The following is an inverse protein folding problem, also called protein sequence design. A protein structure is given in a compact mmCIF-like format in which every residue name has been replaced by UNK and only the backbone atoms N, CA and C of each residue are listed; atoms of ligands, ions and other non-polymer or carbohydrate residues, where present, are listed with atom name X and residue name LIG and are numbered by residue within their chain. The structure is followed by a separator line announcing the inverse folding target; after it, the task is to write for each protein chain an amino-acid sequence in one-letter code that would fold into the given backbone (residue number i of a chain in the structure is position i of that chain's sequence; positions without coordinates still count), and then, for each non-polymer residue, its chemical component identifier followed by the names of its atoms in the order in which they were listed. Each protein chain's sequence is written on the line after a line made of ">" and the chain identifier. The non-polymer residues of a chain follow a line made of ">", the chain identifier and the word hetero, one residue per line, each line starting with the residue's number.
data_IF_130533737820
#
_entry.id   IF_130533737820
#
_cell.length_a   1.000
_cell.length_b   1.000
_cell.length_c   1.000
_cell.angle_alpha   90.00
_cell.angle_beta   90.00
_cell.angle_gamma   90.00
#
_symmetry.space_group_name_H-M   'P 1'
#
loop_
_entity.id
_entity.type
_entity.pdbx_description
1 polymer ?
#
# COMPACT_ATOMS: atom_id res chain seq x y z
N UNK A 1 -22.53 12.84 2.40
CA UNK A 1 -23.51 12.41 2.45
C UNK A 1 -23.76 10.69 1.84
N UNK A 2 -23.23 10.23 1.26
CA UNK A 2 -23.30 8.91 0.82
C UNK A 2 -22.82 8.28 1.60
N UNK A 3 -21.92 8.58 2.22
CA UNK A 3 -21.48 7.73 3.91
C UNK A 3 -22.18 7.56 4.68
N UNK A 4 -23.69 8.81 5.16
CA UNK A 4 -24.43 8.70 5.88
C UNK A 4 -25.29 8.42 5.99
N UNK A 5 -25.97 7.61 4.59
CA UNK A 5 -26.65 7.00 3.60
C UNK A 5 -26.47 5.13 4.07
N UNK A 6 -25.01 5.18 4.19
CA UNK A 6 -25.07 3.57 3.86
C UNK A 6 -24.81 3.12 4.97
N UNK A 7 -24.55 3.74 5.77
CA UNK A 7 -24.13 3.68 7.16
C UNK A 7 -25.67 3.67 8.43
N UNK A 8 -26.81 3.96 8.21
CA UNK A 8 -27.80 3.82 8.75
C UNK A 8 -27.84 5.45 9.72
N UNK A 9 -27.06 6.05 9.87
CA UNK A 9 -26.89 7.51 10.79
C UNK A 9 -27.55 8.20 10.11
N UNK A 10 -28.44 9.01 11.26
CA UNK A 10 -29.06 10.18 11.33
C UNK A 10 -28.47 11.52 10.59
N UNK A 11 -28.29 12.21 9.74
CA UNK A 11 -27.19 13.11 9.51
C UNK A 11 -26.77 14.05 10.77
N UNK A 12 -27.53 14.32 12.26
CA UNK A 12 -26.71 14.54 13.11
C UNK A 12 -26.25 13.43 13.75
N UNK A 13 -26.02 12.55 13.80
CA UNK A 13 -25.32 11.52 14.78
C UNK A 13 -24.00 11.49 13.57
N UNK A 14 -24.13 11.35 12.51
CA UNK A 14 -22.82 11.70 11.64
C UNK A 14 -22.01 13.03 11.56
N UNK A 15 -22.69 14.31 12.26
CA UNK A 15 -22.45 15.47 12.14
C UNK A 15 -21.74 15.25 13.83
N UNK A 16 -22.58 15.10 14.56
CA UNK A 16 -21.39 14.82 15.93
C UNK A 16 -20.69 13.99 15.96
N UNK A 17 -19.76 13.10 15.35
CA UNK A 17 -18.94 12.17 15.09
C UNK A 17 -18.16 12.91 14.41
N UNK A 18 -18.48 13.70 13.29
CA UNK A 18 -17.22 14.66 12.37
C UNK A 18 -16.54 15.66 13.61
N UNK A 19 -17.69 16.43 14.26
CA UNK A 19 -17.24 17.54 15.69
C UNK A 19 -16.27 16.55 16.61
N UNK A 20 -16.41 15.85 17.04
CA UNK A 20 -15.51 15.51 18.08
C UNK A 20 -14.64 14.27 18.05
N UNK A 21 -14.03 13.90 16.42
CA UNK A 21 -13.00 13.16 16.18
C UNK A 21 -11.79 13.99 16.67
N UNK A 22 -11.01 13.47 17.33
CA UNK A 22 -9.42 14.17 17.72
C UNK A 22 -8.46 14.23 16.86
N UNK A 23 -9.17 14.00 15.03
CA UNK A 23 -8.08 14.59 14.38
C UNK A 23 -7.65 15.32 14.30
N UNK A 24 -7.43 16.36 14.69
CA UNK A 24 -7.34 17.80 14.16
C UNK A 24 -5.80 17.91 14.68
N UNK A 25 -4.97 16.94 15.13
CA UNK A 25 -3.83 17.32 15.50
C UNK A 25 -2.71 16.25 14.71
N UNK A 26 -3.61 15.23 14.05
CA UNK A 26 -2.41 13.76 13.70
C UNK A 26 -2.42 13.96 11.90
N UNK A 27 -3.22 15.15 10.92
CA UNK A 27 -3.03 15.01 9.63
C UNK A 27 -2.35 15.98 9.41
N UNK A 28 -0.65 15.62 9.40
CA UNK A 28 0.46 16.72 9.07
C UNK A 28 -0.42 17.19 7.20
N UNK A 29 -0.66 18.32 6.96
CA UNK A 29 -0.64 18.82 6.52
C UNK A 29 0.80 19.18 5.16
N UNK A 30 0.42 18.45 4.19
CA UNK A 30 1.68 18.38 3.41
C UNK A 30 1.23 20.05 2.79
N UNK A 31 2.73 20.38 2.69
CA UNK A 31 2.66 21.68 1.82
C UNK A 31 2.07 21.94 0.50
N UNK A 32 0.51 22.68 0.72
CA UNK A 32 0.11 22.97 -0.80
C UNK A 32 -0.84 22.32 -0.65
N UNK A 33 -1.84 21.51 -0.01
CA UNK A 33 -2.80 20.59 0.06
C UNK A 33 -3.92 21.35 1.15
N UNK A 34 -4.69 22.21 0.75
CA UNK A 34 -6.11 22.84 1.52
C UNK A 34 -7.05 21.99 1.48
N UNK A 35 -6.87 20.63 1.94
CA UNK A 35 -7.75 20.10 2.54
C UNK A 35 -8.64 20.39 3.24
N UNK A 36 -10.05 20.56 3.91
CA UNK A 36 -10.51 21.03 4.79
C UNK A 36 -10.40 19.43 6.06
N UNK A 37 -10.11 19.98 7.21
CA UNK A 37 -10.16 18.58 8.58
C UNK A 37 -11.28 17.68 7.81
N UNK A 38 -12.90 18.36 7.58
CA UNK A 38 -13.72 17.26 7.59
C UNK A 38 -13.88 16.32 6.84
N UNK A 39 -12.55 16.13 5.62
CA UNK A 39 -12.52 14.76 4.58
C UNK A 39 -11.86 14.39 5.06
N UNK A 40 -10.55 14.57 5.74
CA UNK A 40 -10.00 13.64 6.76
C UNK A 40 -10.91 12.47 7.54
N UNK A 41 -11.65 13.19 8.51
CA UNK A 41 -12.66 12.58 9.08
C UNK A 41 -13.67 11.78 8.43
N UNK A 42 -13.88 12.28 7.22
CA UNK A 42 -15.15 11.66 6.52
C UNK A 42 -14.66 10.15 5.89
N UNK A 43 -13.73 10.29 5.64
CA UNK A 43 -12.98 9.21 4.91
C UNK A 43 -12.32 8.15 6.01
N UNK A 44 -11.87 8.53 7.25
CA UNK A 44 -11.42 7.86 8.92
C UNK A 44 -13.17 7.09 9.07
N UNK A 45 -14.06 7.40 9.40
CA UNK A 45 -15.34 7.33 9.06
C UNK A 45 -15.93 6.47 8.19
N UNK A 46 -15.14 6.46 6.55
CA UNK A 46 -15.36 5.28 5.89
C UNK A 46 -14.94 3.99 6.22
N UNK A 47 -13.55 4.19 6.48
CA UNK A 47 -12.88 2.92 6.97
C UNK A 47 -13.40 2.39 8.22
N UNK A 48 -13.56 2.76 8.98
CA UNK A 48 -14.43 2.24 10.32
C UNK A 48 -15.62 1.55 10.07
N UNK A 49 -16.29 2.18 8.94
CA UNK A 49 -17.75 1.81 8.64
C UNK A 49 -17.42 0.30 7.72
N UNK A 50 -16.50 0.07 7.47
CA UNK A 50 -16.12 -0.91 5.82
C UNK A 50 -15.18 -2.22 6.65
N UNK A 51 -14.51 -1.69 7.50
CA UNK A 51 -13.94 -2.61 8.68
C UNK A 51 -14.83 -2.89 9.23
N UNK A 52 -16.17 -2.38 10.41
CA UNK A 52 -16.64 -2.82 10.85
C UNK A 52 -18.01 -4.53 9.97
N UNK A 53 -18.23 -3.46 8.83
CA UNK A 53 -18.85 -4.28 8.60
C UNK A 53 -18.61 -5.63 8.16
N UNK A 54 -16.79 -5.41 7.87
CA UNK A 54 -16.61 -6.86 7.11
C UNK A 54 -16.45 -7.66 8.74
N UNK A 55 -16.37 -7.57 9.63
CA UNK A 55 -15.83 -7.70 10.92
C UNK A 55 -17.10 -8.57 11.50
N UNK A 56 -18.93 -8.20 11.31
CA UNK A 56 -19.69 -8.75 11.38
C UNK A 56 -20.04 -9.62 10.69
N UNK A 57 -20.26 -9.06 8.84
CA UNK A 57 -21.06 -10.33 7.99
C UNK A 57 -19.82 -10.74 7.52
N UNK A 58 -18.35 -10.59 7.33
CA UNK A 58 -17.45 -11.27 6.63
C UNK A 58 -16.60 -11.71 7.06
N UNK A 59 -16.07 -12.01 8.68
CA UNK A 59 -14.61 -12.05 9.49
C UNK A 59 -13.54 -12.77 9.06
N UNK A 60 -13.57 -13.82 7.50
CA UNK A 60 -12.62 -14.14 6.57
C UNK A 60 -11.69 -12.98 5.76
N UNK A 61 -13.20 -12.38 5.31
CA UNK A 61 -12.82 -10.89 4.14
C UNK A 61 -12.07 -10.19 4.91
N UNK A 62 -12.32 -9.95 6.45
CA UNK A 62 -11.67 -8.63 7.32
C UNK A 62 -10.37 -9.03 7.34
N UNK A 63 -10.33 -10.34 8.08
CA UNK A 63 -8.16 -10.38 8.20
C UNK A 63 -7.29 -10.64 6.60
N UNK A 64 -7.91 -10.23 5.17
CA UNK A 64 -7.51 -10.03 4.15
C UNK A 64 -7.40 -8.71 4.03
N UNK A 65 -8.60 -8.24 4.35
CA UNK A 65 -9.26 -6.03 4.11
C UNK A 65 -7.56 -5.81 4.91
N UNK A 66 -7.42 -6.16 5.59
CA UNK A 66 -6.20 -5.13 7.01
C UNK A 66 -4.72 -5.23 5.59
N UNK A 67 -4.15 -6.92 5.44
CA UNK A 67 -3.51 -6.84 4.37
C UNK A 67 -3.18 -6.11 2.99
N UNK A 68 -4.37 -6.08 2.71
CA UNK A 68 -4.88 -5.56 1.41
C UNK A 68 -4.40 -4.19 1.54
N UNK A 69 -4.83 -3.31 2.44
CA UNK A 69 -4.62 -1.91 2.80
C UNK A 69 -3.59 -1.36 3.03
N UNK A 70 -3.07 -2.43 3.86
CA UNK A 70 -1.54 -1.86 4.42
C UNK A 70 -0.56 -2.15 3.23
N UNK A 71 -0.59 -2.82 2.39
CA UNK A 71 -0.20 -3.07 1.63
C UNK A 71 -0.31 -2.06 0.24
N UNK A 72 -1.41 -1.51 -0.06
CA UNK A 72 -1.65 -0.48 -0.99
C UNK A 72 -1.40 1.11 -0.70
N UNK A 73 -1.66 1.09 1.41
CA UNK A 73 -1.43 2.36 1.30
C UNK A 73 0.19 2.61 1.38
N UNK A 74 1.27 1.83 1.28
CA UNK A 74 2.78 1.93 1.50
C UNK A 74 3.48 1.60 0.23
N UNK A 75 2.77 0.98 -1.12
CA UNK A 75 3.07 1.00 -1.95
C UNK A 75 2.80 1.74 -3.31
N UNK A 76 2.91 1.66 -4.59
CA UNK A 76 3.16 3.31 -5.02
C UNK A 76 1.70 3.65 -5.30
N UNK A 77 1.71 5.35 -5.13
CA UNK A 77 0.30 5.27 -5.82
C UNK A 77 -0.57 5.41 -7.13
N UNK A 78 0.62 4.86 -8.23
CA UNK A 78 0.54 4.46 -9.63
C UNK A 78 -0.98 3.41 -9.35
N UNK A 79 -0.98 3.13 -8.46
CA UNK A 79 -1.51 1.32 -8.46
C UNK A 79 -0.62 -0.20 -8.38
N UNK A 80 -1.30 -0.93 -7.65
CA UNK A 80 -0.56 -2.52 -7.45
C UNK A 80 -0.82 -3.34 -8.67
N UNK A 81 -0.45 -4.21 -9.43
CA UNK A 81 -1.19 -5.30 -10.12
C UNK A 81 -1.97 -5.70 -9.63
N UNK A 82 -2.94 -6.13 -9.96
CA UNK A 82 -4.19 -6.45 -9.03
C UNK A 82 -3.89 -8.55 -8.71
N UNK A 83 -3.15 -9.28 -10.16
CA UNK A 83 -3.10 -10.26 -9.97
C UNK A 83 -1.48 -10.35 -8.97
N UNK A 84 -1.21 -9.67 -8.41
CA UNK A 84 -0.27 -9.36 -7.11
C UNK A 84 -0.90 -9.79 -5.74
N UNK A 85 -1.96 -8.86 -5.37
CA UNK A 85 -2.83 -8.95 -4.73
C UNK A 85 -3.29 -10.29 -4.71
N UNK A 86 -4.15 -10.56 -5.72
CA UNK A 86 -4.55 -12.00 -6.14
C UNK A 86 -4.02 -12.91 -4.99
N UNK A 87 -2.05 -13.18 -4.75
CA UNK A 87 -1.55 -13.89 -4.38
C UNK A 87 -1.57 -14.17 -2.64
N UNK A 88 -2.23 -12.72 -2.11
CA UNK A 88 -1.98 -12.74 -0.65
C UNK A 88 -2.27 -13.77 0.20
N UNK A 89 -3.50 -14.78 -0.30
CA UNK A 89 -4.03 -15.45 0.00
C UNK A 89 -4.03 -16.80 -0.93
N UNK A 90 -3.95 -18.06 -0.16
CA UNK A 90 -4.09 -19.24 -1.01
C UNK A 90 -5.42 -19.47 -1.82
N UNK A 91 -6.37 -19.26 -1.19
CA UNK A 91 -8.05 -18.72 -1.87
C UNK A 91 -7.91 -18.03 -2.41
N UNK A 92 -7.76 -17.47 -3.58
CA UNK A 92 -7.44 -16.05 -4.53
C UNK A 92 -8.84 -15.73 -4.47
N UNK A 93 -10.35 -16.07 -4.14
CA UNK A 93 -11.50 -15.81 -4.79
C UNK A 93 -11.93 -14.59 -3.75
N UNK A 94 -11.62 -15.66 -2.14
CA UNK A 94 -11.98 -14.69 -1.06
C UNK A 94 -10.95 -13.43 -0.88
N UNK A 95 -9.58 -13.24 -1.62
CA UNK A 95 -8.89 -11.87 -2.09
C UNK A 95 -9.95 -11.13 -2.89
N UNK A 96 -10.39 -11.95 -4.19
CA UNK A 96 -11.39 -10.86 -4.98
C UNK A 96 -12.38 -10.65 -4.77
N UNK A 97 -13.30 -11.31 -3.69
CA UNK A 97 -14.47 -10.79 -2.92
C UNK A 97 -14.50 -9.67 -2.02
N UNK A 98 -13.07 -9.74 -1.61
CA UNK A 98 -12.52 -8.76 -0.67
C UNK A 98 -12.15 -7.51 -0.94
N UNK A 99 -11.51 -7.44 -2.13
CA UNK A 99 -11.22 -6.63 -3.27
C UNK A 99 -12.67 -6.10 -3.66
N UNK A 100 -13.50 -6.67 -4.47
CA UNK A 100 -14.51 -6.01 -4.96
C UNK A 100 -15.97 -5.25 -3.69
N UNK A 101 -15.01 -5.88 -2.74
CA UNK A 101 -15.78 -5.52 -1.55
C UNK A 101 -15.73 -4.03 -1.22
N UNK A 102 -14.02 -3.94 -0.95
CA UNK A 102 -13.67 -2.65 -0.70
C UNK A 102 -14.00 -1.76 -2.32
N UNK A 103 -14.24 -2.34 -3.42
CA UNK A 103 -13.84 -0.90 -4.78
C UNK A 103 -15.83 -0.64 -4.66
N UNK A 104 -16.83 -1.28 -4.13
CA UNK A 104 -17.98 -1.28 -3.66
C UNK A 104 -18.37 -0.20 -2.83
N UNK A 105 -17.45 0.02 -2.08
CA UNK A 105 -16.98 1.15 -0.72
C UNK A 105 -16.54 2.27 -1.00
N UNK A 106 -15.87 2.08 -2.43
CA UNK A 106 -15.04 2.92 -2.63
C UNK A 106 -14.31 3.97 -2.12
N UNK A 107 -13.07 2.72 -0.89
CA UNK A 107 -11.90 1.67 -0.95
C UNK A 107 -10.64 2.50 -1.32
N UNK A 108 -10.86 1.73 -3.01
CA UNK A 108 -10.42 1.42 -3.63
C UNK A 108 -10.59 1.27 -4.91
N UNK A 109 -10.04 1.88 -5.83
CA UNK A 109 -10.74 2.03 -7.36
C UNK A 109 -9.68 0.59 -8.16
N UNK A 110 -10.07 0.75 -9.60
CA UNK A 110 -9.33 -0.38 -10.48
C UNK A 110 -8.64 1.43 -11.44
N UNK A 111 -7.64 0.63 -12.16
CA UNK A 111 -6.93 1.95 -13.47
C UNK A 111 -7.73 1.62 -14.52
N UNK A 112 -7.34 2.45 -15.17
CA UNK A 112 -8.25 2.60 -16.78
C UNK A 112 -8.31 1.15 -17.28
N UNK A 113 -7.17 0.75 -17.63
CA UNK A 113 -6.87 -1.00 -17.90
C UNK A 113 -7.17 -1.88 -16.50
N UNK A 114 -7.76 -1.36 -16.04
CA UNK A 114 -8.44 -2.51 -15.00
C UNK A 114 -7.00 -3.75 -14.51
N UNK A 115 -6.02 -3.15 -14.96
CA UNK A 115 -4.78 -4.17 -14.79
C UNK A 115 -4.27 -4.12 -12.83
N UNK A 116 -4.68 -2.56 -12.77
CA UNK A 116 -3.97 -2.23 -10.99
C UNK A 116 -4.63 -1.90 -10.25
N UNK A 117 -4.87 -2.42 -9.33
CA UNK A 117 -5.60 -1.42 -7.76
C UNK A 117 -4.84 -0.49 -7.04
N UNK A 118 -5.65 0.85 -7.10
CA UNK A 118 -5.18 1.75 -6.60
C UNK A 118 -6.12 2.07 -5.36
N UNK A 119 -5.10 2.94 -4.20
CA UNK A 119 -6.34 4.07 -3.57
C UNK A 119 -5.70 4.94 -3.73
N UNK A 120 -6.24 5.95 -3.81
CA UNK A 120 -6.66 7.27 -3.56
C UNK A 120 -5.75 7.89 -2.87
N UNK A 121 -4.10 8.51 -3.38
CA UNK A 121 -3.12 9.40 -2.34
C UNK A 121 -4.07 9.58 -0.90
N UNK A 122 -5.26 10.64 -0.78
CA UNK A 122 -5.81 11.11 0.32
C UNK A 122 -6.16 9.87 1.46
N UNK A 123 -6.59 9.12 0.28
CA UNK A 123 -7.23 7.78 1.53
C UNK A 123 -6.22 6.86 2.29
N UNK A 124 -4.93 6.89 1.70
CA UNK A 124 -3.73 6.12 1.53
C UNK A 124 -2.99 6.86 2.66
N UNK A 125 -3.24 7.90 2.85
CA UNK A 125 -2.66 8.71 3.74
C UNK A 125 -3.37 8.75 5.03
N UNK A 126 -4.86 8.64 4.76
CA UNK A 126 -5.52 8.93 6.19
C UNK A 126 -5.36 7.91 7.01
N UNK A 127 -5.31 6.71 5.80
CA UNK A 127 -5.40 5.07 6.85
C UNK A 127 -4.12 5.16 7.21
N UNK A 128 -2.59 5.54 6.53
CA UNK A 128 -1.51 5.39 7.35
C UNK A 128 -1.05 6.43 8.26
N UNK A 129 -2.26 7.60 8.59
CA UNK A 129 -2.22 8.36 9.88
C UNK A 129 -2.89 7.50 11.08
N UNK A 130 -3.75 6.86 10.34
CA UNK A 130 -4.65 6.89 11.63
C UNK A 130 -4.62 5.30 11.83
N UNK A 131 -4.27 4.44 11.13
CA UNK A 131 -4.28 2.79 11.21
C UNK A 131 -2.48 2.63 12.29
N UNK A 132 -1.91 3.50 10.88
CA UNK A 132 -0.03 3.08 11.46
C UNK A 132 0.65 3.82 12.13
N UNK A 133 -0.48 4.66 13.15
CA UNK A 133 0.02 5.50 13.99
C UNK A 133 0.76 5.20 15.00
N UNK A 134 1.21 3.83 15.33
CA UNK A 134 2.80 3.69 16.09
C UNK A 134 3.35 2.24 15.66
N UNK A 135 4.32 2.51 16.33
CA UNK A 135 5.90 1.51 15.63
C UNK A 135 5.47 0.14 14.88
N UNK A 136 4.47 -0.79 15.64
CA UNK A 136 4.39 -1.57 15.76
C UNK A 136 3.46 -1.96 14.67
N UNK A 137 2.45 -1.27 14.71
CA UNK A 137 1.26 -1.47 13.30
C UNK A 137 2.09 -0.88 11.52
N UNK A 138 3.34 -0.21 12.00
CA UNK A 138 3.57 -0.10 10.79
C UNK A 138 4.53 -0.77 10.64
N UNK A 139 5.24 -1.39 11.32
CA UNK A 139 6.12 -2.91 10.89
C UNK A 139 5.07 -3.77 10.41
N UNK A 140 4.30 -4.06 11.05
CA UNK A 140 2.67 -5.22 10.51
C UNK A 140 2.63 -4.94 8.85
N UNK A 141 2.46 -3.68 8.67
CA UNK A 141 2.00 -3.25 7.27
C UNK A 141 3.07 -2.86 6.27
N UNK A 142 4.17 -3.24 6.78
CA UNK A 142 5.37 -3.24 5.84
C UNK A 142 5.76 -4.44 5.39
N UNK A 143 5.15 -5.89 6.33
CA UNK A 143 5.57 -6.98 6.62
C UNK A 143 4.76 -7.39 5.24
N UNK A 144 3.18 -6.89 5.12
CA UNK A 144 2.53 -7.15 4.48
C UNK A 144 2.72 -6.65 2.91
N UNK A 145 3.26 -5.38 2.96
CA UNK A 145 3.69 -4.61 1.60
C UNK A 145 4.75 -5.72 0.51
N UNK A 146 6.31 -6.18 1.86
CA UNK A 146 6.89 -6.73 1.62
C UNK A 146 6.77 -7.93 1.04
N UNK A 147 5.69 -8.67 1.84
CA UNK A 147 4.90 -10.11 1.52
C UNK A 147 4.17 -10.27 0.26
N UNK A 148 3.65 -8.86 -0.56
CA UNK A 148 2.98 -8.73 -1.68
C UNK A 148 3.97 -8.65 -2.83
N UNK A 149 5.24 -8.21 -2.66
CA UNK A 149 6.74 -8.03 -3.32
C UNK A 149 7.15 -9.64 -3.44
N UNK A 150 7.52 -9.80 -2.32
CA UNK A 150 7.90 -11.43 -2.56
C UNK A 150 7.17 -12.36 -3.27
N UNK A 151 5.94 -12.45 -3.00
CA UNK A 151 5.28 -13.19 -4.08
C UNK A 151 5.56 -12.54 -5.75
N UNK A 152 6.25 -11.75 -6.68
CA UNK A 152 6.25 -11.61 -7.85
C UNK A 152 7.04 -12.19 -8.10
N UNK A 153 7.24 -13.31 -9.24
CA UNK A 153 8.33 -14.32 -9.62
C UNK A 153 8.46 -13.58 -11.03
N UNK A 154 9.17 -12.51 -11.32
CA UNK A 154 9.61 -12.08 -12.53
C UNK A 154 10.24 -13.45 -13.38
N UNK A 155 10.98 -14.45 -12.71
CA UNK A 155 11.43 -15.38 -13.49
C UNK A 155 10.56 -16.61 -14.22
N UNK A 156 9.37 -16.14 -13.70
CA UNK A 156 8.38 -17.59 -14.43
C UNK A 156 7.80 -16.57 -15.33
N UNK A 157 7.48 -14.78 -15.48
CA UNK A 157 6.80 -13.88 -16.48
C UNK A 157 7.12 -14.59 -17.61
N UNK A 158 6.27 -15.04 -18.67
CA UNK A 158 6.63 -15.52 -20.10
C UNK A 158 6.51 -14.32 -21.04
N UNK A 159 7.39 -13.88 -22.09
CA UNK A 159 7.38 -12.89 -22.45
C UNK A 159 7.80 -11.74 -22.71
N UNK A 160 8.60 -10.98 -23.47
CA UNK A 160 9.26 -10.29 -23.26
C UNK A 160 8.92 -8.97 -23.06
N UNK A 161 7.75 -8.31 -23.12
CA UNK A 161 6.82 -7.62 -23.00
C UNK A 161 6.61 -7.02 -21.46
N UNK A 162 5.70 -8.64 -21.15
CA UNK A 162 5.21 -8.81 -20.03
C UNK A 162 6.58 -8.76 -18.75
N UNK A 163 7.46 -9.47 -19.14
CA UNK A 163 8.83 -9.02 -18.19
C UNK A 163 9.14 -7.65 -17.86
N UNK A 164 9.34 -6.84 -19.05
CA UNK A 164 9.58 -5.66 -19.26
C UNK A 164 8.78 -4.97 -18.05
N UNK A 165 7.22 -5.21 -18.47
CA UNK A 165 6.32 -4.29 -17.38
C UNK A 165 6.23 -4.98 -15.92
N UNK A 166 6.44 -6.15 -15.75
CA UNK A 166 6.54 -6.68 -14.41
C UNK A 166 7.57 -5.83 -13.60
N UNK A 167 8.85 -5.57 -14.36
CA UNK A 167 9.64 -5.59 -13.87
C UNK A 167 9.70 -3.73 -13.72
N UNK A 168 8.88 -3.02 -14.53
CA UNK A 168 8.66 -1.52 -13.92
C UNK A 168 8.40 -1.39 -13.20
N UNK A 169 6.68 -2.26 -12.73
CA UNK A 169 6.00 -2.28 -11.70
C UNK A 169 6.55 -2.82 -10.22
N UNK A 170 7.84 -3.60 -10.55
CA UNK A 170 8.98 -3.72 -9.14
C UNK A 170 9.18 -2.62 -9.00
N UNK A 171 10.19 -2.30 -9.83
CA UNK A 171 10.97 -1.01 -9.84
C UNK A 171 9.43 0.57 -9.35
N UNK A 172 9.29 0.22 -9.61
CA UNK A 172 8.23 1.70 -8.88
C UNK A 172 7.44 0.62 -7.45
N UNK A 173 7.24 0.26 -6.81
CA UNK A 173 6.78 -0.30 -5.91
C UNK A 173 7.94 -0.24 -4.96
N UNK A 174 8.71 -0.96 -5.10
CA UNK A 174 10.42 -0.85 -4.55
C UNK A 174 10.64 0.35 -3.66
N UNK A 175 10.65 1.19 -4.96
CA UNK A 175 10.79 2.88 -4.51
C UNK A 175 10.33 3.32 -3.76
N UNK A 176 8.37 2.78 -4.02
CA UNK A 176 7.71 3.65 -2.50
C UNK A 176 7.95 2.86 -1.72
N UNK A 177 8.49 2.01 -1.51
CA UNK A 177 8.64 1.46 0.39
C UNK A 177 9.67 2.16 0.40
N UNK A 178 10.87 2.24 -0.30
CA UNK A 178 11.83 2.51 0.01
C UNK A 178 12.21 4.30 0.52
N UNK A 179 11.39 5.05 -0.37
CA UNK A 179 11.26 6.23 -0.21
C UNK A 179 10.52 7.04 1.20
N UNK A 180 9.73 6.39 1.29
CA UNK A 180 8.57 6.55 2.58
C UNK A 180 9.27 6.54 3.84
N UNK A 181 9.08 7.59 4.37
CA UNK A 181 9.84 8.32 5.44
C UNK A 181 9.31 7.19 6.82
N UNK A 182 8.12 6.75 7.03
CA UNK A 182 7.48 5.58 7.79
C UNK A 182 8.27 4.44 7.45
N UNK A 183 8.74 4.01 6.63
CA UNK A 183 9.71 2.51 6.06
C UNK A 183 10.71 2.26 6.47
N UNK A 184 11.16 3.68 7.18
CA UNK A 184 12.71 3.22 7.77
C UNK A 184 12.62 2.97 9.02
N UNK A 185 13.81 2.02 9.29
CA UNK A 185 15.08 1.26 8.84
C UNK A 185 13.95 -0.08 7.57
N UNK A 186 14.86 -0.19 6.76
CA UNK A 186 14.23 -1.55 5.90
C UNK A 186 14.15 -2.51 6.75
N UNK A 187 13.27 -3.39 6.32
CA UNK A 187 13.49 -4.88 7.04
C UNK A 187 14.61 -5.42 6.85
N UNK A 188 15.00 -6.59 7.36
CA UNK A 188 16.36 -7.35 6.97
C UNK A 188 15.57 -8.00 6.58
N UNK A 189 14.86 -8.48 5.59
CA UNK A 189 13.91 -10.13 4.94
C UNK A 189 15.03 -10.09 3.93
N UNK A 190 15.74 -11.60 4.04
CA UNK A 190 16.38 -12.07 3.09
C UNK A 190 15.78 -11.84 1.68
N UNK A 191 14.66 -12.38 1.56
CA UNK A 191 13.53 -12.76 -0.01
C UNK A 191 13.62 -11.20 -0.45
N UNK A 192 13.34 -10.54 0.34
CA UNK A 192 13.19 -9.19 -0.31
C UNK A 192 14.27 -8.13 -0.97
N UNK A 193 15.63 -8.67 -0.13
CA UNK A 193 16.47 -8.43 -0.53
C UNK A 193 17.16 -9.15 -1.75
N UNK A 194 16.63 -10.33 -1.92
CA UNK A 194 16.71 -11.57 -3.20
C UNK A 194 16.30 -10.62 -4.16
N UNK A 195 14.71 -10.14 -4.07
CA UNK A 195 13.99 -9.78 -4.46
C UNK A 195 14.23 -8.43 -5.21
N UNK A 196 14.78 -7.56 -4.51
CA UNK A 196 15.76 -6.00 -5.61
C UNK A 196 17.07 -6.61 -6.15
N UNK A 197 17.72 -7.29 -5.88
CA UNK A 197 18.66 -7.98 -6.51
C UNK A 197 18.08 -8.36 -7.84
N UNK A 198 17.40 -9.51 -7.90
CA UNK A 198 16.55 -9.94 -9.12
C UNK A 198 16.15 -8.94 -10.03
N UNK A 199 15.18 -7.87 -9.61
CA UNK A 199 14.44 -6.40 -10.06
C UNK A 199 15.63 -5.87 -10.81
N UNK A 200 16.87 -5.48 -10.14
CA UNK A 200 17.84 -4.77 -10.79
C UNK A 200 18.76 -5.65 -11.75
N UNK A 201 19.05 -6.84 -11.50
CA UNK A 201 19.31 -7.53 -12.49
C UNK A 201 18.39 -7.51 -14.32
N UNK A 202 17.05 -7.83 -13.90
CA UNK A 202 16.31 -8.00 -14.86
C UNK A 202 16.00 -6.33 -15.90
N UNK A 203 15.82 -5.35 -15.18
CA UNK A 203 16.04 -4.16 -15.19
C UNK A 203 17.04 -3.81 -16.35
N UNK A 204 18.39 -4.14 -15.62
CA UNK A 204 19.77 -4.20 -16.59
C UNK A 204 19.39 -5.17 -17.72
N UNK A 205 19.44 -6.33 -18.11
CA UNK A 205 19.32 -7.05 -19.29
C UNK A 205 18.08 -6.73 -20.23
N UNK A 206 17.21 -6.29 -19.85
CA UNK A 206 15.72 -6.04 -20.35
C UNK A 206 16.40 -4.23 -20.87
N UNK A 207 17.09 -3.62 -21.20
CA UNK A 207 17.31 -3.18 -21.46
C UNK A 207 16.86 -1.60 -21.04
N UNK A 208 16.13 -1.77 -19.25
CA UNK A 208 16.34 -0.55 -18.99
C UNK A 208 16.94 0.02 -17.93
N UNK A 209 18.19 0.64 -18.52
CA UNK A 209 19.24 0.85 -17.24
C UNK A 209 19.04 1.87 -16.49
N UNK A 210 18.10 3.21 -16.64
CA UNK A 210 17.51 4.32 -16.04
C UNK A 210 16.95 3.84 -14.59
N UNK A 211 16.28 2.57 -15.17
CA UNK A 211 15.19 2.16 -14.16
C UNK A 211 16.40 1.47 -13.46
N UNK A 212 16.87 0.81 -13.38
CA UNK A 212 18.51 -0.03 -12.52
C UNK A 212 18.61 0.84 -11.67
N UNK A 213 19.68 1.87 -12.03
CA UNK A 213 20.31 3.51 -11.88
C UNK A 213 19.16 3.71 -10.46
N UNK A 214 17.79 4.23 -10.93
CA UNK A 214 17.07 4.76 -10.12
C UNK A 214 16.52 3.71 -8.68
N UNK A 215 16.72 2.63 -8.93
CA UNK A 215 15.89 1.33 -8.00
C UNK A 215 17.50 1.76 -7.46
N UNK A 216 18.77 1.54 -7.32
CA UNK A 216 19.78 0.97 -6.87
C UNK A 216 20.27 2.69 -6.10
N UNK A 217 19.83 3.67 -6.50
CA UNK A 217 19.95 4.93 -5.18
C UNK A 217 19.59 5.07 -4.87
N UNK A 218 17.41 4.65 -5.06
CA UNK A 218 16.52 4.50 -3.82
C UNK A 218 16.74 3.42 -2.72
N UNK A 219 17.53 2.43 -3.23
CA UNK A 219 17.62 1.41 -2.26
C UNK A 219 19.32 1.68 -1.23
N UNK A 220 20.23 2.09 -1.94
CA UNK A 220 21.39 2.81 -1.05
C UNK A 220 21.07 3.83 -0.25
N UNK A 221 20.03 4.92 -0.70
CA UNK A 221 19.83 6.17 0.20
C UNK A 221 18.69 5.46 1.81
N UNK A 222 18.20 4.70 1.51
CA UNK A 222 17.35 4.07 2.46
C UNK A 222 18.46 3.02 3.17
N UNK A 223 19.35 2.46 2.97
CA UNK A 223 20.68 1.55 3.14
C UNK A 223 21.60 2.66 4.30
N UNK A 224 22.05 3.89 3.59
CA UNK A 224 22.91 5.14 4.12
C UNK A 224 21.65 5.76 5.70
N UNK A 225 20.63 5.27 6.12
CA UNK A 225 19.98 5.31 7.10
C UNK A 225 19.76 4.66 8.21
N UNK A 226 20.26 3.23 7.84
CA UNK A 226 20.75 2.34 8.83
C UNK A 226 21.60 2.02 9.09
N UNK A 227 22.99 2.37 9.13
CA UNK A 227 24.45 2.54 9.57
C UNK A 227 25.10 1.60 9.31
N UNK A 228 26.68 1.53 9.32
CA UNK A 228 27.20 1.01 8.41
C UNK A 228 28.02 -0.52 8.69
N UNK A 229 26.46 -1.25 10.17
CA UNK A 229 26.93 -2.59 10.53
C UNK A 229 25.35 -3.31 9.97
N UNK A 230 24.22 -2.57 9.20
CA UNK A 230 23.19 -3.04 8.87
C UNK A 230 23.66 -4.22 7.63
N UNK A 231 22.97 -4.99 7.13
CA UNK A 231 23.36 -6.20 5.83
C UNK A 231 23.10 -5.70 4.47
N UNK A 232 22.14 -3.92 4.53
CA UNK A 232 22.13 -3.95 3.02
C UNK A 232 23.39 -2.21 2.94
N UNK A 233 23.81 -2.49 3.73
CA UNK A 233 24.98 -1.19 3.76
C UNK A 233 26.35 -2.29 3.45
N UNK A 234 26.45 -3.26 3.91
CA UNK A 234 27.54 -4.01 3.72
C UNK A 234 27.57 -4.79 2.25
N UNK A 235 26.76 -3.88 1.29
CA UNK A 235 26.50 -5.00 0.12
C UNK A 235 26.97 -3.73 -1.00
N UNK A 236 27.25 -2.90 -0.73
CA UNK A 236 27.33 -1.50 -2.08
C UNK A 236 28.98 -1.15 -2.36
#
# INVERSE_FOLDING_TARGET
>A
AATAQQGGYALSGYLDRLSNHPLESSISRLEGDDYPDAVGVALFMAYEQVLDQLRKEHPQQEKIAIPLLDSLSLLATSGVPTHWLLKLHDDSDIVRDTLSFLKRSSIIQESADGDKTIIHRLQGQVYRETYLSDRKKIIEARTHAITTLNRVNIKQVIGFEQKRQETRNLVEQIRSITSQEHSRPLPSDPNFTLGIATTLFFAAILGMPQLALALAESVALAADTLGPDHPYALGS
#
